data_IF_776164151641
#
_entry.id   IF_776164151641
#
_cell.length_a   1.000
_cell.length_b   1.000
_cell.length_c   1.000
_cell.angle_alpha   90.00
_cell.angle_beta   90.00
_cell.angle_gamma   90.00
#
_symmetry.space_group_name_H-M   'P 1'
#
loop_
_entity.id
_entity.type
_entity.pdbx_description
1 polymer ?
#
# COMPACT_ATOMS: atom_id res chain seq x y z
N UNK A 1 2.45 43.67 -11.13
CA UNK A 1 3.27 42.61 -11.54
C UNK A 1 2.44 41.24 -10.95
N UNK A 2 1.98 40.26 -11.43
CA UNK A 2 1.06 39.59 -10.90
C UNK A 2 1.86 38.17 -10.82
N UNK A 3 2.40 37.35 -10.37
CA UNK A 3 2.65 36.06 -10.52
C UNK A 3 2.11 35.14 -9.68
N UNK A 4 1.36 34.79 -10.75
CA UNK A 4 0.80 33.25 -10.09
C UNK A 4 0.84 32.22 -9.60
N UNK A 5 1.00 32.05 -8.18
CA UNK A 5 1.64 30.89 -7.98
C UNK A 5 0.42 29.55 -8.80
N UNK A 6 1.05 28.97 -9.60
CA UNK A 6 0.37 27.54 -9.85
C UNK A 6 0.61 26.80 -9.62
N UNK A 7 -1.09 26.49 -8.70
CA UNK A 7 -1.19 25.54 -8.03
C UNK A 7 -0.86 24.15 -9.25
N UNK A 8 -0.19 23.11 -8.54
CA UNK A 8 0.26 22.14 -8.99
C UNK A 8 -1.19 21.18 -8.29
N UNK A 9 -2.16 21.01 -8.92
CA UNK A 9 -2.98 19.90 -8.31
C UNK A 9 -2.36 18.39 -8.43
N UNK A 10 -2.67 18.21 -7.43
CA UNK A 10 -2.20 16.83 -7.24
C UNK A 10 -2.58 15.86 -8.00
N UNK A 11 -2.22 14.92 -8.78
CA UNK A 11 -2.95 14.13 -9.77
C UNK A 11 -3.57 13.28 -9.01
N UNK A 12 -4.69 13.01 -10.14
CA UNK A 12 -6.11 12.13 -9.27
C UNK A 12 -5.82 11.14 -9.13
N UNK A 13 -6.51 10.49 -7.80
CA UNK A 13 -6.12 9.08 -7.57
C UNK A 13 -6.33 8.23 -8.65
N UNK A 14 -5.23 7.93 -9.08
CA UNK A 14 -5.31 6.68 -10.21
C UNK A 14 -6.52 5.60 -10.17
N UNK A 15 -7.23 5.54 -9.12
CA UNK A 15 -8.21 3.87 -9.25
C UNK A 15 -9.19 4.37 -8.29
N UNK A 16 -10.43 4.20 -9.33
CA UNK A 16 -11.85 4.09 -8.36
C UNK A 16 -11.56 2.92 -7.30
N UNK A 17 -12.55 3.01 -6.46
CA UNK A 17 -12.85 2.00 -5.13
C UNK A 17 -13.01 0.92 -5.72
N UNK A 18 -13.52 0.68 -6.82
CA UNK A 18 -14.23 -0.99 -7.54
C UNK A 18 -13.01 -1.41 -8.35
N UNK A 19 -12.24 -1.07 -8.40
CA UNK A 19 -11.45 -1.40 -9.68
C UNK A 19 -10.65 -3.11 -8.90
N UNK A 20 -10.86 -3.84 -9.98
CA UNK A 20 -10.48 -5.11 -9.78
C UNK A 20 -9.00 -5.69 -9.35
N UNK A 21 -8.42 -6.60 -8.49
CA UNK A 21 -7.27 -7.09 -8.38
C UNK A 21 -6.05 -6.84 -9.58
N UNK A 22 -6.79 -7.29 -10.69
CA UNK A 22 -6.45 -7.38 -11.77
C UNK A 22 -5.93 -6.06 -12.47
N UNK A 23 -6.75 -4.56 -12.14
CA UNK A 23 -6.77 -3.65 -12.50
C UNK A 23 -5.81 -2.70 -11.94
N UNK A 24 -5.44 -2.95 -10.68
CA UNK A 24 -4.72 -2.79 -9.75
C UNK A 24 -3.16 -2.75 -10.01
N UNK A 25 -3.23 -4.30 -10.43
CA UNK A 25 -1.76 -4.96 -10.99
C UNK A 25 -1.10 -4.50 -12.22
N UNK A 26 -1.97 -4.01 -13.29
CA UNK A 26 -1.63 -3.27 -14.49
C UNK A 26 -1.22 -1.96 -13.97
N UNK A 27 -1.97 -0.96 -12.88
CA UNK A 27 -1.70 0.21 -12.80
C UNK A 27 -0.59 -0.13 -12.08
N UNK A 28 -0.31 -0.69 -11.12
CA UNK A 28 1.22 -0.85 -10.07
C UNK A 28 2.42 -1.57 -11.35
N UNK A 29 1.93 -2.05 -12.16
CA UNK A 29 2.80 -2.84 -12.90
C UNK A 29 3.32 -1.75 -14.05
N UNK A 30 2.38 -0.73 -14.55
CA UNK A 30 2.81 0.36 -15.47
C UNK A 30 3.36 1.48 -14.99
N UNK A 31 3.27 2.15 -13.20
CA UNK A 31 3.95 3.08 -12.88
C UNK A 31 3.97 3.25 -11.34
N UNK A 32 4.89 1.82 -11.01
CA UNK A 32 5.66 2.01 -10.00
C UNK A 32 6.88 1.81 -10.58
N UNK A 33 7.46 3.28 -9.82
CA UNK A 33 8.40 3.50 -9.54
C UNK A 33 9.73 2.33 -9.00
N UNK A 34 9.13 1.71 -8.21
CA UNK A 34 10.23 0.65 -7.39
C UNK A 34 10.69 -0.25 -8.47
N UNK A 35 9.77 -0.67 -9.67
CA UNK A 35 10.28 -1.62 -10.80
C UNK A 35 11.95 -1.25 -11.26
N UNK A 36 12.34 0.19 -11.27
CA UNK A 36 13.64 0.64 -11.64
C UNK A 36 14.41 0.81 -10.60
N UNK A 37 14.23 0.02 -9.43
CA UNK A 37 15.21 0.46 -8.06
C UNK A 37 16.19 -0.66 -8.33
N UNK A 38 17.77 0.07 -8.18
CA UNK A 38 18.57 -1.16 -8.00
C UNK A 38 18.25 -1.65 -6.89
N UNK A 39 18.63 -3.13 -6.64
CA UNK A 39 18.99 -3.95 -5.53
C UNK A 39 19.83 -4.96 -5.61
N UNK A 40 20.80 -4.78 -4.67
CA UNK A 40 22.09 -5.67 -4.43
C UNK A 40 21.53 -6.47 -3.15
N UNK A 41 22.55 -7.68 -2.97
CA UNK A 41 21.92 -8.57 -2.11
C UNK A 41 22.45 -8.25 -0.19
N UNK A 42 22.64 -6.99 -0.26
CA UNK A 42 23.32 -6.40 1.00
C UNK A 42 22.25 -5.71 0.94
N UNK A 43 21.48 -4.54 -0.05
CA UNK A 43 20.92 -3.07 -0.26
C UNK A 43 19.61 -3.46 -0.95
N UNK A 44 18.90 -3.82 -0.35
CA UNK A 44 17.29 -3.84 -0.48
C UNK A 44 16.54 -3.18 0.24
N UNK A 45 16.31 -1.84 0.05
CA UNK A 45 15.32 -1.13 0.55
C UNK A 45 13.99 -1.92 0.81
N UNK A 46 13.35 -3.24 -0.08
CA UNK A 46 11.75 -3.43 0.47
C UNK A 46 12.00 -4.29 1.55
N UNK A 47 12.91 -4.86 1.94
CA UNK A 47 13.69 -5.71 3.20
C UNK A 47 14.50 -5.36 3.83
N UNK A 48 14.56 -4.12 4.73
CA UNK A 48 15.36 -3.13 5.69
C UNK A 48 15.90 -4.23 6.51
N UNK A 49 17.37 -4.07 6.84
CA UNK A 49 17.80 -5.17 8.42
C UNK A 49 17.29 -4.62 9.41
N UNK A 50 15.83 -4.19 9.75
CA UNK A 50 15.22 -3.62 11.02
C UNK A 50 14.22 -4.42 11.20
N UNK A 51 14.06 -4.49 12.47
CA UNK A 51 12.58 -5.03 12.92
C UNK A 51 11.94 -4.06 13.81
N UNK A 52 12.28 -2.48 14.29
CA UNK A 52 11.51 -1.84 14.97
C UNK A 52 10.81 -1.43 14.08
N UNK A 53 9.25 -1.50 14.40
CA UNK A 53 8.11 -0.92 13.82
C UNK A 53 8.21 0.49 13.27
N UNK A 54 8.51 1.72 13.62
CA UNK A 54 8.24 3.02 14.06
C UNK A 54 9.19 3.36 12.49
N UNK A 55 10.74 2.72 13.06
CA UNK A 55 11.68 2.62 11.66
C UNK A 55 11.07 2.26 10.23
N UNK A 56 10.71 0.86 10.81
CA UNK A 56 10.16 0.33 9.32
C UNK A 56 8.92 1.21 8.65
N UNK A 57 8.17 1.57 9.62
CA UNK A 57 7.28 2.57 9.23
C UNK A 57 7.38 3.89 8.22
N UNK A 58 8.56 4.28 8.77
CA UNK A 58 9.29 6.30 8.02
C UNK A 58 9.70 5.68 6.47
N UNK A 59 10.82 4.02 6.75
CA UNK A 59 11.23 3.70 5.79
C UNK A 59 10.25 3.10 4.21
N UNK A 60 8.86 2.83 4.92
CA UNK A 60 7.87 2.52 4.24
C UNK A 60 7.28 3.72 3.36
N UNK A 61 7.00 4.43 4.00
CA UNK A 61 6.58 6.39 3.88
C UNK A 61 8.24 7.09 2.39
N UNK A 62 9.04 6.55 3.18
CA UNK A 62 10.09 7.25 2.13
C UNK A 62 10.38 6.86 0.95
N UNK A 63 10.44 4.97 0.96
CA UNK A 63 10.73 4.27 -0.14
C UNK A 63 9.43 4.50 -1.33
N UNK A 64 8.42 4.70 -1.25
CA UNK A 64 6.83 5.00 -1.97
C UNK A 64 6.92 6.63 -2.14
N UNK A 65 7.76 7.63 -1.63
CA UNK A 65 6.87 9.03 -1.49
C UNK A 65 7.33 9.05 -3.29
N UNK A 66 6.04 10.04 -3.17
CA UNK A 66 5.76 10.66 -4.39
C UNK A 66 5.43 9.33 -5.91
N UNK A 67 5.72 7.93 -5.10
CA UNK A 67 4.87 7.48 -6.71
C UNK A 67 3.80 7.19 -6.96
N UNK A 68 3.05 7.41 -8.18
CA UNK A 68 1.61 7.81 -8.72
C UNK A 68 1.13 6.35 -8.31
N UNK A 69 1.65 5.09 -8.47
CA UNK A 69 0.93 4.12 -8.00
C UNK A 69 0.63 3.45 -6.68
N UNK A 70 0.75 4.72 -5.87
CA UNK A 70 1.07 4.67 -4.61
C UNK A 70 -0.48 3.78 -3.26
N UNK A 71 -1.57 4.66 -3.87
CA UNK A 71 -2.74 4.03 -3.94
C UNK A 71 -2.93 2.53 -4.03
N UNK A 72 -2.77 2.43 -5.07
CA UNK A 72 -3.15 1.24 -6.34
C UNK A 72 -2.06 -0.15 -5.70
N UNK A 73 -1.42 0.16 -5.14
CA UNK A 73 -0.07 -0.78 -4.84
C UNK A 73 -0.69 -0.92 -3.05
N UNK A 74 -0.72 -0.11 -2.48
CA UNK A 74 -1.43 -0.57 -1.39
C UNK A 74 -2.63 -1.33 -0.94
N UNK A 75 -3.24 -1.05 -2.00
CA UNK A 75 -5.08 -1.44 -2.25
C UNK A 75 -4.54 -3.34 -2.60
N UNK A 76 -3.88 -2.68 -3.98
CA UNK A 76 -3.44 -4.36 -4.29
C UNK A 76 -2.80 -5.20 -3.22
N UNK A 77 -1.67 -4.41 -2.05
CA UNK A 77 -1.16 -5.78 -1.45
C UNK A 77 -2.29 -6.02 0.19
N UNK A 78 -3.25 -5.24 0.17
CA UNK A 78 -4.10 -5.67 1.37
C UNK A 78 -5.01 -6.48 0.50
N UNK A 79 -4.95 -6.57 -0.48
CA UNK A 79 -5.83 -8.05 -1.11
C UNK A 79 -5.51 -9.11 -0.93
N UNK A 80 -4.12 -9.00 -1.93
CA UNK A 80 -3.34 -10.25 -1.79
C UNK A 80 -3.27 -10.88 -0.54
N UNK A 81 -2.97 -10.16 0.36
CA UNK A 81 -2.74 -10.29 1.85
C UNK A 81 -3.65 -10.51 2.29
N UNK A 82 -4.62 -10.58 2.26
CA UNK A 82 -6.22 -10.53 2.70
C UNK A 82 -6.34 -11.77 3.39
N UNK A 83 -5.49 -13.17 2.56
CA UNK A 83 -5.83 -14.40 3.38
C UNK A 83 -4.41 -15.16 4.10
N UNK A 84 -3.75 -14.44 4.21
CA UNK A 84 -2.20 -14.57 4.34
C UNK A 84 -1.98 -14.52 5.69
N UNK A 85 -1.67 -15.48 6.67
CA UNK A 85 -1.04 -15.55 8.28
C UNK A 85 0.12 -14.19 8.51
N UNK A 86 0.36 -14.28 9.46
CA UNK A 86 0.82 -12.20 9.58
C UNK A 86 2.29 -12.80 9.40
N UNK A 87 2.95 -13.80 9.73
CA UNK A 87 4.49 -14.36 9.34
C UNK A 87 4.74 -14.35 7.76
N UNK A 88 3.85 -14.09 7.17
CA UNK A 88 4.46 -14.63 5.65
C UNK A 88 4.05 -12.95 5.32
N UNK A 89 3.44 -12.09 5.83
CA UNK A 89 3.62 -10.80 5.50
C UNK A 89 4.93 -10.04 5.84
N UNK A 90 5.49 -9.81 4.64
CA UNK A 90 6.86 -9.56 5.02
C UNK A 90 7.35 -7.80 3.97
N UNK A 91 8.55 -6.82 4.06
CA UNK A 91 8.74 -6.46 3.23
C UNK A 91 8.36 -4.96 3.35
N UNK A 92 8.58 -4.21 2.80
CA UNK A 92 7.60 -2.68 2.26
C UNK A 92 6.97 -2.40 1.19
N UNK A 93 5.94 -2.23 1.47
CA UNK A 93 4.49 -2.55 -0.06
C UNK A 93 3.72 -1.42 0.36
N UNK A 94 3.69 -0.49 -0.55
CA UNK A 94 2.89 0.33 -0.97
C UNK A 94 2.90 1.43 0.13
N UNK A 95 3.55 1.59 0.35
CA UNK A 95 3.96 2.80 1.79
C UNK A 95 3.83 2.67 3.10
N UNK A 96 3.56 1.05 3.15
CA UNK A 96 2.69 0.58 4.34
C UNK A 96 4.32 -0.40 5.11
N UNK A 97 4.84 -0.57 6.27
CA UNK A 97 5.18 -1.74 6.86
C UNK A 97 4.61 -3.30 6.89
N UNK A 98 5.13 -4.32 7.27
CA UNK A 98 4.13 -5.35 7.42
C UNK A 98 3.21 -5.12 8.84
N UNK A 99 3.30 -4.54 9.93
CA UNK A 99 2.69 -4.52 10.98
C UNK A 99 1.66 -3.54 10.78
N UNK A 100 1.92 -2.41 9.84
CA UNK A 100 0.65 -1.67 9.49
C UNK A 100 -0.60 -2.37 8.49
N UNK A 101 0.09 -3.17 7.72
CA UNK A 101 -0.79 -3.93 6.61
C UNK A 101 -1.45 -5.04 7.17
N UNK A 102 -0.82 -5.71 8.64
CA UNK A 102 -1.57 -6.68 8.97
C UNK A 102 -2.34 -6.01 10.43
N UNK A 103 -2.34 -5.04 10.65
CA UNK A 103 -3.73 -4.18 11.53
C UNK A 103 -4.48 -3.91 10.60
N UNK A 104 -4.34 -3.17 9.00
CA UNK A 104 -5.84 -3.04 8.41
C UNK A 104 -6.12 -4.37 7.58
N UNK A 105 -5.59 -5.23 8.08
CA UNK A 105 -6.31 -6.51 7.17
C UNK A 105 -7.33 -6.77 8.59
N UNK A 106 -6.84 -7.23 9.62
CA UNK A 106 -7.30 -7.42 10.78
C UNK A 106 -8.63 -6.52 10.96
N UNK A 107 -8.69 -4.62 10.83
CA UNK A 107 -9.76 -3.96 10.74
C UNK A 107 -10.80 -4.35 9.66
N UNK A 108 -10.36 -4.36 8.64
CA UNK A 108 -11.32 -5.21 7.25
C UNK A 108 -12.05 -6.51 7.77
N UNK A 109 -11.24 -7.74 8.42
CA UNK A 109 -12.08 -8.55 8.29
C UNK A 109 -12.85 -8.25 9.70
N UNK A 110 -12.21 -7.43 10.46
CA UNK A 110 -13.79 -7.39 11.51
C UNK A 110 -14.61 -6.99 11.39
N UNK A 111 -14.68 -5.72 10.29
CA UNK A 111 -15.73 -4.88 9.55
C UNK A 111 -16.29 -6.09 9.15
N UNK A 112 -16.35 -6.59 8.54
CA UNK A 112 -16.73 -7.94 7.31
C UNK A 112 -17.34 -8.85 8.32
N UNK A 113 -17.30 -9.28 9.48
CA UNK A 113 -17.67 -10.02 10.15
C UNK A 113 -18.61 -9.12 10.85
N UNK A 114 -18.42 -8.31 11.04
CA UNK A 114 -20.00 -7.26 11.97
C UNK A 114 -20.73 -7.05 11.01
N UNK A 115 -20.38 -7.03 10.06
CA UNK A 115 -21.70 -6.71 8.44
C UNK A 115 -22.48 -7.97 8.54
N UNK A 116 -22.03 -9.24 8.27
CA UNK A 116 -22.28 -10.26 8.54
C UNK A 116 -23.88 -10.83 9.44
N UNK A 117 -22.77 -10.17 10.92
CA UNK A 117 -23.68 -10.71 12.11
C UNK A 117 -25.04 -9.47 12.04
N UNK A 118 -24.77 -8.42 11.58
CA UNK A 118 -25.86 -7.24 11.76
C UNK A 118 -26.94 -7.37 10.27
N UNK A 119 -26.54 -8.35 9.23
CA UNK A 119 -27.36 -8.60 8.08
C UNK A 119 -28.34 -9.66 8.43
N UNK A 120 -28.19 -10.38 9.43
CA UNK A 120 -28.96 -11.77 10.10
C UNK A 120 -30.45 -11.69 10.97
N UNK A 121 -31.12 -10.41 10.92
CA UNK A 121 -31.90 -9.55 11.69
C UNK A 121 -32.72 -8.97 10.82
N UNK A 122 -33.50 -9.68 9.86
CA UNK A 122 -34.62 -9.09 9.10
C UNK A 122 -35.50 -10.54 8.84
#
# INVERSE_FOLDING_TARGET
MITELSKVAAPAPLVPAQASTSALATVVGAHGVCANAQVTATDDPWFPATEIPDVLAELAREACAGCPALQACRELALRMEASLPGPAIQGLVGGLAPHERIELIRARRAELLRARRGGGAR
#
